data_IF_738896614213
#
_entry.id   IF_738896614213
#
_cell.length_a   1.000
_cell.length_b   1.000
_cell.length_c   1.000
_cell.angle_alpha   90.00
_cell.angle_beta   90.00
_cell.angle_gamma   90.00
#
_symmetry.space_group_name_H-M   'P 1'
#
loop_
_entity.id
_entity.type
_entity.pdbx_description
1 polymer ?
#
# COMPACT_ATOMS: atom_id res chain seq x y z
N UNK A 1 -24.95 -19.66 -4.39
CA UNK A 1 -24.21 -20.87 -3.47
C UNK A 1 -25.00 -22.25 -3.79
N UNK A 2 -25.91 -22.84 -3.88
CA UNK A 2 -26.18 -24.09 -4.07
C UNK A 2 -25.42 -24.82 -5.42
N UNK A 3 -25.20 -24.26 -6.02
CA UNK A 3 -24.32 -24.82 -7.65
C UNK A 3 -22.95 -25.09 -6.99
N UNK A 4 -22.03 -24.67 -5.62
CA UNK A 4 -20.91 -24.44 -5.22
C UNK A 4 -20.83 -25.89 -4.55
N UNK A 5 -22.03 -26.25 -3.65
CA UNK A 5 -22.26 -26.79 -2.60
C UNK A 5 -21.99 -28.55 -3.36
N UNK A 6 -23.59 -28.70 -4.55
CA UNK A 6 -23.14 -29.74 -5.33
C UNK A 6 -22.17 -30.07 -5.90
N UNK A 7 -21.14 -28.89 -6.29
CA UNK A 7 -19.79 -29.38 -7.30
C UNK A 7 -18.97 -29.90 -5.78
N UNK A 8 -18.89 -29.48 -4.73
CA UNK A 8 -17.88 -30.05 -3.24
C UNK A 8 -18.47 -31.62 -2.84
N UNK A 9 -19.05 -31.79 -3.06
CA UNK A 9 -19.97 -33.08 -2.88
C UNK A 9 -19.61 -33.49 -4.13
N UNK A 10 -19.68 -33.54 -5.17
CA UNK A 10 -19.25 -34.41 -6.54
C UNK A 10 -17.48 -34.69 -6.72
N UNK A 11 -16.82 -33.67 -5.97
CA UNK A 11 -15.76 -34.14 -5.77
C UNK A 11 -15.46 -34.79 -4.35
N UNK A 12 -15.76 -34.39 -3.97
CA UNK A 12 -15.79 -35.49 -2.42
C UNK A 12 -15.94 -36.73 -2.66
N UNK A 13 -16.80 -37.11 -3.31
CA UNK A 13 -17.25 -38.76 -3.79
C UNK A 13 -16.39 -39.01 -4.60
N UNK A 14 -15.98 -38.48 -5.78
CA UNK A 14 -14.92 -38.78 -6.83
C UNK A 14 -13.58 -38.83 -5.87
N UNK A 15 -13.25 -38.39 -4.83
CA UNK A 15 -12.29 -38.38 -4.27
C UNK A 15 -12.27 -39.89 -3.56
N UNK A 16 -13.44 -40.04 -2.65
CA UNK A 16 -13.80 -41.38 -2.38
C UNK A 16 -13.57 -42.32 -2.74
N UNK A 17 -14.65 -42.36 -4.14
CA UNK A 17 -14.11 -43.72 -4.86
C UNK A 17 -13.08 -43.76 -5.55
N UNK A 18 -12.18 -42.73 -5.64
CA UNK A 18 -10.71 -43.38 -6.27
C UNK A 18 -9.52 -44.00 -5.19
N UNK A 19 -10.46 -43.24 -4.16
CA UNK A 19 -9.77 -43.69 -2.86
C UNK A 19 -9.85 -45.70 -2.74
N UNK A 20 -11.30 -45.70 -2.66
CA UNK A 20 -11.90 -47.19 -2.54
C UNK A 20 -10.81 -48.43 -3.55
N UNK A 21 -11.14 -47.56 -4.96
CA UNK A 21 -10.31 -48.26 -6.01
C UNK A 21 -8.82 -48.61 -6.35
N UNK A 22 -8.24 -47.44 -5.59
CA UNK A 22 -6.51 -47.42 -4.91
C UNK A 22 -7.07 -48.79 -4.39
N UNK A 23 -7.15 -49.05 -3.62
CA UNK A 23 -7.21 -49.45 -2.42
C UNK A 23 -7.53 -51.04 -2.80
N UNK A 24 -8.79 -51.37 -3.76
CA UNK A 24 -9.18 -52.88 -4.27
C UNK A 24 -7.87 -53.41 -5.38
N UNK A 25 -7.51 -52.23 -5.82
CA UNK A 25 -6.57 -52.80 -6.96
C UNK A 25 -5.21 -53.10 -6.34
N UNK A 26 -4.72 -52.45 -5.24
CA UNK A 26 -3.54 -53.26 -4.49
C UNK A 26 -3.47 -54.49 -3.86
N UNK A 27 -4.88 -54.77 -3.20
CA UNK A 27 -5.38 -56.09 -2.69
C UNK A 27 -5.54 -57.25 -3.91
N UNK A 28 -5.85 -56.53 -5.24
CA UNK A 28 -6.34 -57.32 -6.16
C UNK A 28 -5.04 -57.84 -6.91
N UNK A 29 -4.12 -57.15 -7.07
CA UNK A 29 -2.55 -57.33 -7.41
C UNK A 29 -2.11 -58.52 -6.70
N UNK A 30 -1.52 -58.15 -5.05
CA UNK A 30 -1.44 -59.27 -3.96
C UNK A 30 -2.00 -60.66 -3.93
N UNK A 31 -3.36 -60.44 -4.68
CA UNK A 31 -4.34 -61.84 -4.44
C UNK A 31 -3.82 -62.47 -5.84
N UNK A 32 -3.73 -61.83 -7.12
CA UNK A 32 -3.01 -62.37 -8.13
C UNK A 32 -1.78 -62.94 -8.09
N UNK A 33 -0.54 -62.01 -7.31
CA UNK A 33 0.42 -62.88 -6.98
C UNK A 33 0.51 -64.39 -6.56
N UNK A 34 -0.22 -64.15 -5.77
CA UNK A 34 -0.05 -65.34 -4.63
C UNK A 34 -1.08 -66.14 -5.67
N UNK A 35 -2.16 -66.40 -6.27
CA UNK A 35 -2.63 -67.25 -7.07
C UNK A 35 -1.47 -67.64 -8.23
N UNK A 36 -1.11 -67.32 -8.85
CA UNK A 36 -0.13 -67.58 -9.60
C UNK A 36 0.95 -68.28 -9.12
N UNK A 37 1.69 -67.85 -8.10
CA UNK A 37 2.55 -68.25 -7.48
C UNK A 37 2.34 -69.88 -7.00
N UNK A 38 1.15 -70.22 -6.49
CA UNK A 38 0.53 -71.15 -5.69
C UNK A 38 0.60 -72.52 -7.09
N UNK A 39 -0.49 -71.46 -8.10
CA UNK A 39 -0.45 -72.01 -9.32
C UNK A 39 0.53 -73.08 -10.11
N UNK A 40 1.97 -72.04 -9.58
CA UNK A 40 3.16 -72.53 -10.18
C UNK A 40 3.68 -73.10 -9.51
N UNK A 41 3.30 -73.65 -7.90
CA UNK A 41 4.25 -74.42 -7.29
C UNK A 41 3.24 -75.65 -7.13
N UNK A 42 2.20 -75.91 -7.16
CA UNK A 42 1.42 -76.80 -7.68
C UNK A 42 1.77 -77.95 -9.29
N UNK A 43 1.65 -76.92 -10.44
CA UNK A 43 2.36 -77.21 -11.75
C UNK A 43 4.01 -77.90 -11.62
N UNK A 44 4.61 -77.55 -10.41
CA UNK A 44 6.18 -78.63 -10.03
C UNK A 44 6.04 -79.62 -9.56
N UNK A 45 4.86 -79.28 -8.76
CA UNK A 45 4.58 -81.38 -7.75
C UNK A 45 4.10 -81.73 -8.89
N UNK A 46 3.15 -81.73 -9.78
CA UNK A 46 2.53 -82.38 -10.85
C UNK A 46 3.22 -82.98 -11.75
N UNK A 47 4.64 -82.23 -12.43
CA UNK A 47 5.11 -82.30 -13.98
C UNK A 47 6.85 -81.43 -13.01
N UNK A 48 8.06 -83.02 -13.03
CA UNK A 48 9.23 -82.43 -11.91
C UNK A 48 9.79 -82.18 -13.30
N UNK A 49 9.71 -82.45 -14.83
CA UNK A 49 10.60 -82.38 -15.63
C UNK A 49 10.22 -80.84 -15.86
N UNK A 50 9.37 -80.17 -15.62
CA UNK A 50 9.15 -78.50 -15.88
C UNK A 50 9.69 -77.76 -15.00
N UNK A 51 10.34 -78.14 -13.79
CA UNK A 51 11.20 -77.47 -12.90
C UNK A 51 11.77 -76.27 -12.97
N UNK A 52 12.85 -76.47 -14.17
CA UNK A 52 13.45 -75.67 -14.18
C UNK A 52 12.65 -73.95 -15.02
N UNK A 53 11.61 -74.41 -15.50
CA UNK A 53 10.89 -73.39 -16.50
C UNK A 53 9.89 -72.88 -15.34
N UNK A 54 9.38 -73.21 -14.53
CA UNK A 54 8.63 -73.23 -12.81
C UNK A 54 9.23 -72.30 -12.26
N UNK A 55 10.76 -72.76 -12.07
CA UNK A 55 11.23 -71.67 -11.45
C UNK A 55 11.63 -69.87 -12.33
N UNK A 56 12.21 -70.42 -13.14
CA UNK A 56 12.15 -68.96 -13.84
C UNK A 56 10.59 -68.30 -14.13
N UNK A 57 9.85 -69.02 -14.55
CA UNK A 57 8.69 -68.16 -13.85
C UNK A 57 8.16 -67.78 -12.68
N UNK A 58 8.74 -67.99 -11.52
CA UNK A 58 8.53 -67.74 -10.07
C UNK A 58 9.16 -66.94 -10.17
N UNK A 59 10.67 -66.57 -10.67
CA UNK A 59 11.40 -65.47 -10.54
C UNK A 59 10.99 -63.93 -11.28
N UNK A 60 10.50 -64.05 -12.73
CA UNK A 60 9.54 -63.40 -13.46
C UNK A 60 8.34 -62.76 -12.78
N UNK A 61 7.60 -63.53 -11.91
CA UNK A 61 6.39 -63.09 -11.02
C UNK A 61 7.14 -62.18 -9.83
N UNK A 62 8.25 -62.85 -9.02
CA UNK A 62 8.53 -62.16 -8.43
C UNK A 62 8.79 -60.80 -8.44
N UNK A 63 9.67 -60.67 -9.41
CA UNK A 63 10.57 -59.53 -10.52
C UNK A 63 9.32 -58.39 -10.44
N UNK A 64 8.58 -58.51 -11.24
CA UNK A 64 7.02 -57.60 -11.57
C UNK A 64 6.10 -57.40 -10.54
N UNK A 65 5.95 -58.27 -9.55
CA UNK A 65 5.50 -57.98 -8.25
C UNK A 65 6.51 -57.00 -7.28
N UNK A 66 7.48 -57.20 -7.47
CA UNK A 66 8.66 -56.10 -6.95
C UNK A 66 8.36 -54.51 -7.52
N UNK A 67 8.27 -54.62 -9.12
CA UNK A 67 8.65 -53.91 -9.73
C UNK A 67 7.37 -52.70 -9.35
N UNK A 68 5.83 -53.65 -9.69
CA UNK A 68 4.85 -52.82 -9.46
C UNK A 68 4.64 -52.20 -7.70
N UNK A 69 5.04 -52.98 -7.23
CA UNK A 69 5.07 -52.42 -5.49
C UNK A 69 6.21 -51.04 -5.75
N UNK A 70 7.05 -51.08 -6.40
CA UNK A 70 7.67 -49.83 -6.37
C UNK A 70 7.26 -48.86 -6.80
N UNK A 71 6.73 -49.06 -8.02
CA UNK A 71 5.72 -47.40 -8.83
C UNK A 71 4.44 -47.87 -8.01
N UNK A 72 3.67 -48.54 -7.46
CA UNK A 72 2.93 -47.53 -6.48
C UNK A 72 3.37 -46.62 -5.27
N UNK A 73 4.32 -47.12 -4.60
CA UNK A 73 5.15 -46.17 -3.84
C UNK A 73 5.56 -45.29 -3.78
N UNK A 74 5.97 -44.90 -5.18
CA UNK A 74 7.04 -43.83 -6.03
C UNK A 74 5.44 -42.67 -6.31
N UNK A 75 4.20 -43.64 -6.58
CA UNK A 75 3.45 -42.46 -7.13
C UNK A 75 2.33 -42.44 -5.86
N UNK A 76 2.73 -43.09 -4.65
CA UNK A 76 1.85 -41.93 -3.34
C UNK A 76 2.49 -41.14 -2.81
N UNK A 77 4.01 -41.34 -2.78
CA UNK A 77 5.29 -40.53 -2.30
C UNK A 77 4.93 -38.83 -3.38
N UNK A 78 5.10 -38.98 -4.48
CA UNK A 78 4.79 -37.93 -5.68
C UNK A 78 3.68 -37.26 -5.75
N UNK A 79 2.23 -38.00 -5.44
CA UNK A 79 0.47 -37.44 -4.94
C UNK A 79 1.09 -36.79 -3.93
N UNK A 80 1.74 -37.13 -2.52
CA UNK A 80 1.83 -36.33 -1.36
C UNK A 80 2.51 -34.84 -1.66
N UNK A 81 3.09 -35.13 -2.47
CA UNK A 81 4.48 -33.54 -2.51
C UNK A 81 3.46 -32.94 -3.56
N UNK A 82 3.15 -33.21 -4.60
CA UNK A 82 2.26 -32.77 -5.08
C UNK A 82 1.16 -32.25 -4.27
N UNK A 83 0.12 -32.40 -3.79
CA UNK A 83 -0.47 -31.83 -2.64
C UNK A 83 -0.27 -30.99 -1.77
N UNK A 84 0.93 -31.24 -1.34
CA UNK A 84 2.25 -29.84 -0.68
C UNK A 84 2.02 -28.73 -1.50
N UNK A 85 2.73 -28.99 -1.83
CA UNK A 85 2.70 -27.82 -3.59
C UNK A 85 1.75 -27.40 -3.93
N UNK A 86 0.47 -27.75 -4.27
CA UNK A 86 -0.46 -26.86 -4.42
C UNK A 86 -1.12 -26.11 -3.40
N UNK A 87 -1.18 -26.66 -1.70
CA UNK A 87 -1.26 -26.08 -0.78
C UNK A 87 -0.54 -24.58 -1.08
N UNK A 88 0.91 -24.42 -1.04
CA UNK A 88 1.48 -23.93 -0.91
C UNK A 88 1.98 -22.82 -1.86
N UNK A 89 1.10 -23.50 -3.77
CA UNK A 89 0.76 -22.34 -4.36
C UNK A 89 -0.49 -21.36 -4.41
N UNK A 90 -1.38 -22.14 -3.83
CA UNK A 90 -2.53 -21.34 -2.82
C UNK A 90 -2.19 -20.28 -2.13
N UNK A 91 -1.36 -20.80 -1.01
CA UNK A 91 -1.23 -19.61 -0.05
C UNK A 91 -0.43 -18.71 -0.66
N UNK A 92 0.19 -18.77 -1.14
CA UNK A 92 1.18 -17.71 -2.37
C UNK A 92 0.30 -16.59 -3.16
N UNK A 93 -0.47 -17.54 -3.79
CA UNK A 93 -1.33 -16.31 -4.43
C UNK A 93 -2.39 -15.97 -3.64
N UNK A 94 -2.66 -16.17 -2.52
CA UNK A 94 -3.72 -15.38 -1.59
C UNK A 94 -2.81 -13.81 -1.34
N UNK A 95 -1.43 -14.58 -0.62
CA UNK A 95 -0.48 -13.09 -0.32
C UNK A 95 -0.33 -12.28 -1.18
N UNK A 96 0.18 -12.63 -2.50
CA UNK A 96 0.25 -12.31 -3.88
C UNK A 96 -1.26 -10.82 -4.01
N UNK A 97 -1.86 -11.43 -4.04
CA UNK A 97 -3.28 -10.69 -4.06
C UNK A 97 -3.51 -9.60 -3.17
N UNK A 98 -3.37 -10.46 -1.70
CA UNK A 98 -3.22 -8.88 -0.76
C UNK A 98 -2.18 -8.11 -0.99
N UNK A 99 -0.89 -8.63 -1.34
CA UNK A 99 -0.01 -7.56 -1.58
C UNK A 99 -0.39 -6.65 -2.72
N UNK A 100 -0.84 -7.10 -3.44
CA UNK A 100 -1.20 -6.37 -5.16
C UNK A 100 -1.97 -5.21 -4.51
N UNK A 101 -2.98 -5.66 -3.69
CA UNK A 101 -4.46 -4.35 -3.16
C UNK A 101 -3.49 -3.56 -2.12
N UNK A 102 -2.92 -4.31 -1.43
CA UNK A 102 -1.84 -3.05 -0.61
C UNK A 102 -0.90 -1.99 -1.41
N UNK A 103 -0.40 -2.70 -1.93
CA UNK A 103 0.26 -1.62 -3.17
C UNK A 103 -0.32 -0.39 -4.07
N UNK A 104 -1.81 -0.79 -4.30
CA UNK A 104 -2.47 0.08 -5.14
C UNK A 104 -3.14 0.98 -4.36
N UNK A 105 -3.57 0.37 -2.77
CA UNK A 105 -4.00 1.36 -2.05
C UNK A 105 -2.28 2.57 -1.61
N UNK A 106 -1.86 2.30 -1.14
CA UNK A 106 -0.55 2.79 -0.97
C UNK A 106 0.04 3.96 -1.92
N UNK A 107 -0.21 3.25 -3.63
CA UNK A 107 -0.26 4.31 -4.65
C UNK A 107 -1.41 5.60 -4.58
N UNK A 108 -2.63 5.36 -4.33
CA UNK A 108 -3.12 6.17 -4.15
C UNK A 108 -3.23 7.03 -2.93
N UNK A 109 -2.80 6.80 -1.67
CA UNK A 109 -2.50 7.48 -0.89
C UNK A 109 -1.50 8.53 -1.10
N UNK A 110 -0.14 8.06 -1.84
CA UNK A 110 0.81 8.73 -2.09
C UNK A 110 0.36 9.69 -3.34
N UNK A 111 0.06 9.24 -4.53
CA UNK A 111 -0.82 10.36 -5.11
C UNK A 111 -2.11 11.60 -4.36
N UNK A 112 -2.40 11.19 -3.80
CA UNK A 112 -3.51 12.20 -3.24
C UNK A 112 -2.31 13.07 -1.90
N UNK A 113 -1.09 12.24 -1.31
CA UNK A 113 -0.54 13.53 -0.58
C UNK A 113 0.05 14.17 -1.49
N UNK A 114 0.67 14.19 -2.67
CA UNK A 114 1.45 14.40 -3.47
C UNK A 114 0.76 15.11 -4.23
N UNK A 115 -0.55 15.61 -4.30
CA UNK A 115 -0.92 16.57 -4.80
C UNK A 115 -1.62 17.84 -3.72
N UNK A 116 -2.07 17.50 -2.51
CA UNK A 116 -1.67 17.91 -1.46
C UNK A 116 -0.74 18.79 -1.04
N UNK A 117 0.06 18.62 -1.07
CA UNK A 117 2.06 19.04 -1.34
C UNK A 117 1.88 19.79 -2.67
N UNK A 118 1.61 19.88 -3.53
CA UNK A 118 1.23 20.79 -4.90
C UNK A 118 0.77 21.94 -4.47
N UNK A 119 -0.94 21.64 -3.56
CA UNK A 119 -1.56 22.51 -3.64
C UNK A 119 -1.32 23.59 -2.43
N UNK A 120 -0.53 22.70 -1.43
CA UNK A 120 0.13 23.87 -0.22
C UNK A 120 1.18 24.70 -0.73
N UNK A 121 2.14 23.95 -1.43
CA UNK A 121 3.36 24.71 -2.66
C UNK A 121 2.82 26.16 -3.75
N UNK A 122 1.86 25.83 -3.80
CA UNK A 122 1.10 26.80 -4.90
C UNK A 122 0.77 27.98 -3.70
N UNK A 123 -0.13 27.56 -2.93
CA UNK A 123 -0.77 28.85 -1.40
C UNK A 123 0.36 29.02 -1.25
N UNK A 124 1.62 28.91 -0.32
CA UNK A 124 2.80 29.06 -0.21
C UNK A 124 3.32 29.73 -0.89
N UNK A 125 3.79 29.71 -2.02
CA UNK A 125 4.32 30.77 -3.13
C UNK A 125 3.63 31.93 -3.87
N UNK A 126 2.14 32.13 -2.91
CA UNK A 126 1.20 33.19 -3.46
C UNK A 126 1.17 34.15 -2.16
N UNK A 127 1.57 33.50 -1.01
CA UNK A 127 1.41 34.15 0.28
C UNK A 127 2.69 34.55 0.83
N UNK A 128 4.02 34.44 0.23
CA UNK A 128 5.02 34.31 -0.18
C UNK A 128 5.12 35.94 -1.19
N UNK A 129 4.26 35.61 -1.96
CA UNK A 129 4.48 37.35 -3.15
C UNK A 129 3.69 37.99 -2.29
N UNK A 130 2.33 37.80 -1.29
CA UNK A 130 1.83 38.79 -0.80
C UNK A 130 2.44 39.78 0.21
N UNK A 131 3.55 38.99 0.74
CA UNK A 131 4.35 39.07 2.42
C UNK A 131 5.09 39.85 1.56
N UNK A 132 5.97 39.95 0.55
CA UNK A 132 6.87 40.77 0.07
C UNK A 132 6.07 42.33 -0.25
N UNK A 133 4.70 42.37 -0.90
CA UNK A 133 3.98 43.10 -1.00
C UNK A 133 3.78 44.31 0.00
N UNK A 134 3.78 43.54 1.00
CA UNK A 134 3.32 44.15 2.13
C UNK A 134 4.25 44.63 3.07
N UNK A 135 5.50 43.86 2.45
CA UNK A 135 6.91 44.37 3.11
C UNK A 135 7.14 45.76 2.42
N UNK A 136 7.26 45.75 1.62
CA UNK A 136 7.44 47.22 0.25
C UNK A 136 6.55 48.03 1.02
N UNK A 137 5.44 47.85 1.11
CA UNK A 137 4.47 48.97 1.57
C UNK A 137 4.88 49.76 2.61
N UNK A 138 5.03 48.84 3.82
CA UNK A 138 5.81 49.38 5.29
C UNK A 138 6.70 50.16 5.19
N UNK A 139 7.69 49.50 4.05
CA UNK A 139 9.25 50.28 4.26
C UNK A 139 8.87 51.84 3.62
N UNK A 140 7.45 52.08 2.67
CA UNK A 140 7.46 53.24 2.18
C UNK A 140 6.91 53.87 3.11
N UNK A 141 6.13 53.37 3.50
CA UNK A 141 5.17 54.59 4.77
C UNK A 141 6.47 54.84 6.23
N UNK A 142 6.93 53.71 6.54
CA UNK A 142 7.81 53.95 7.60
C UNK A 142 8.87 55.24 6.61
N UNK A 143 9.59 55.42 5.51
CA UNK A 143 10.46 56.12 5.17
C UNK A 143 9.53 57.59 4.88
N UNK A 144 7.69 57.84 4.56
CA UNK A 144 7.16 59.11 5.00
C UNK A 144 7.06 59.51 5.74
N UNK A 145 7.20 58.27 7.42
CA UNK A 145 6.90 58.81 8.29
C UNK A 145 8.38 59.35 8.72
N UNK A 146 9.10 58.92 8.58
CA UNK A 146 10.43 59.48 8.67
C UNK A 146 10.71 61.04 8.21
N UNK A 147 10.26 61.06 7.24
CA UNK A 147 10.54 62.05 6.27
C UNK A 147 9.67 63.85 6.93
N UNK A 148 8.20 63.07 7.52
CA UNK A 148 7.36 63.99 8.13
C UNK A 148 7.81 64.42 9.02
N UNK A 149 8.46 63.61 10.02
CA UNK A 149 8.90 64.00 11.44
C UNK A 149 10.61 64.70 11.02
N UNK A 150 11.21 64.93 9.98
CA UNK A 150 12.10 65.75 9.80
C UNK A 150 11.91 66.70 9.31
N UNK A 151 10.62 67.01 8.59
CA UNK A 151 10.00 68.03 8.10
C UNK A 151 9.22 68.74 9.47
N UNK A 152 8.63 67.83 10.24
CA UNK A 152 8.35 69.24 11.43
C UNK A 152 9.14 69.55 12.68
N UNK A 153 10.52 68.60 12.33
CA UNK A 153 11.39 68.65 13.55
C UNK A 153 12.33 70.80 12.69
N UNK A 154 12.33 70.36 11.08
CA UNK A 154 12.71 71.41 10.54
C UNK A 154 12.08 73.04 11.03
N UNK A 155 10.65 72.95 10.58
CA UNK A 155 9.59 73.79 11.05
C UNK A 155 9.72 74.30 12.22
N UNK A 156 9.60 73.60 13.48
CA UNK A 156 10.04 74.21 14.51
C UNK A 156 10.72 74.85 15.07
N UNK A 157 12.35 74.27 14.15
CA UNK A 157 13.80 75.47 14.23
C UNK A 157 13.20 76.41 13.56
N UNK A 158 12.82 76.52 12.45
CA UNK A 158 12.40 77.88 11.86
C UNK A 158 11.50 78.69 12.46
N UNK A 159 10.62 78.13 12.92
CA UNK A 159 9.74 79.16 13.97
C UNK A 159 10.29 79.78 14.84
N UNK A 160 11.07 78.82 15.34
CA UNK A 160 12.02 79.36 16.76
C UNK A 160 13.15 80.58 16.83
N UNK A 161 13.45 80.98 15.35
CA UNK A 161 13.74 82.12 14.65
C UNK A 161 13.24 83.51 14.99
N UNK A 162 13.88 84.37 15.46
CA UNK A 162 13.12 85.67 15.61
C UNK A 162 13.46 86.21 14.53
N UNK A 163 12.18 86.58 13.80
CA UNK A 163 11.90 87.33 12.43
C UNK A 163 12.86 88.90 12.56
N UNK A 164 13.98 88.71 12.48
CA UNK A 164 14.44 90.36 12.12
C UNK A 164 13.77 90.95 10.77
N UNK A 165 12.75 91.94 11.60
CA UNK A 165 11.96 92.66 10.15
C UNK A 165 12.24 94.29 10.74
N UNK A 166 13.30 94.86 10.02
CA UNK A 166 13.42 96.55 9.86
C UNK A 166 12.38 97.04 9.39
N UNK A 167 11.57 97.61 10.54
CA UNK A 167 10.55 98.28 9.89
C UNK A 167 10.66 99.85 11.03
N UNK A 168 11.03 100.58 10.19
CA UNK A 168 11.24 102.21 10.13
C UNK A 168 9.87 102.85 9.75
N UNK A 169 9.70 103.80 10.39
CA UNK A 169 8.23 105.02 10.29
C UNK A 169 7.08 104.31 10.74
N UNK A 170 6.18 105.07 11.44
CA UNK A 170 5.58 106.29 11.44
C UNK A 170 3.88 105.95 10.94
N UNK A 171 2.55 105.76 11.54
CA UNK A 171 2.28 106.93 12.34
C UNK A 171 0.87 106.84 12.68
N UNK A 172 0.22 107.04 14.11
CA UNK A 172 -0.37 107.12 14.51
C UNK A 172 -1.94 106.64 14.42
N UNK A 173 -2.88 105.83 15.04
CA UNK A 173 -4.21 105.93 16.02
C UNK A 173 -4.59 104.92 16.83
N UNK A 174 -4.74 105.30 17.90
CA UNK A 174 -5.70 104.40 18.88
C UNK A 174 -7.50 103.47 18.39
N UNK A 175 -7.64 102.85 18.66
CA UNK A 175 -8.75 102.77 19.75
C UNK A 175 -8.94 101.27 20.32
N UNK A 176 -8.89 101.12 21.42
CA UNK A 176 -9.60 100.22 22.24
C UNK A 176 -10.93 99.71 22.31
N UNK A 177 -11.10 98.26 22.22
CA UNK A 177 -11.64 97.88 23.10
C UNK A 177 -12.15 96.37 23.44
N UNK A 178 -11.53 95.48 24.52
CA UNK A 178 -12.64 94.58 25.31
C UNK A 178 -13.19 93.61 24.50
N UNK A 179 -12.92 92.29 25.19
CA UNK A 179 -14.02 91.11 25.57
C UNK A 179 -15.10 90.60 24.49
N UNK A 180 -14.43 88.89 24.12
CA UNK A 180 -15.36 88.59 25.68
C UNK A 180 -15.41 86.92 25.47
N UNK A 181 -15.56 86.15 26.23
CA UNK A 181 -15.06 84.94 26.44
C UNK A 181 -16.61 84.27 26.04
N UNK A 182 -16.57 82.67 25.50
CA UNK A 182 -17.28 81.57 26.12
C UNK A 182 -17.89 80.61 25.38
N UNK A 183 -17.25 79.51 25.51
CA UNK A 183 -17.61 77.91 24.94
C UNK A 183 -18.88 77.78 25.33
N UNK A 184 -19.31 77.03 24.03
CA UNK A 184 -20.68 76.09 24.65
C UNK A 184 -20.21 74.52 24.49
N UNK A 185 -20.43 73.79 25.24
CA UNK A 185 -20.43 72.22 25.45
C UNK A 185 -21.44 71.98 26.16
N UNK A 186 -22.55 71.41 26.08
CA UNK A 186 -23.67 70.67 26.38
C UNK A 186 -25.03 69.99 25.17
N UNK A 187 -25.24 69.18 25.42
CA UNK A 187 -24.89 67.81 26.93
C UNK A 187 -25.49 66.47 25.79
#
# INVERSE_FOLDING_TARGET
MKNYIKLLIIISVIISFSKIIAKKTDIFILNTYNQINQNLLNLKQDYPQTQTTVYSLLDQVCNLYKASKNISEKRFKNKTELKIKIQENVLLKTENIKLKSSIKDLESKFNLSQKEIETKNKALAKNSYMLNYVNKEKEQMQNKVTQLQEEQKHLLIKNSQPENKDLNSENNQSLSLTSTCAPNSSL
#
